data_IF_989535958550
#
_entry.id   IF_989535958550
#
_cell.length_a   1.000
_cell.length_b   1.000
_cell.length_c   1.000
_cell.angle_alpha   90.00
_cell.angle_beta   90.00
_cell.angle_gamma   90.00
#
_symmetry.space_group_name_H-M   'P 1'
#
loop_
_entity.id
_entity.type
_entity.pdbx_description
1 polymer ?
#
# COMPACT_ATOMS: atom_id res chain seq x y z
N UNK A 1 -59.31 14.78 16.09
CA UNK A 1 -57.72 15.35 15.18
C UNK A 1 -56.23 14.48 15.24
N UNK A 2 -56.90 13.17 15.89
CA UNK A 2 -55.45 12.27 16.51
C UNK A 2 -55.06 11.33 15.52
N UNK A 3 -56.04 11.20 14.28
CA UNK A 3 -55.37 9.67 13.85
C UNK A 3 -54.49 9.75 12.74
N UNK A 4 -54.37 10.97 12.26
CA UNK A 4 -53.74 11.48 11.14
C UNK A 4 -52.19 11.99 11.80
N UNK A 5 -52.23 11.89 12.57
CA UNK A 5 -50.79 12.54 13.08
C UNK A 5 -49.72 11.26 13.47
N UNK A 6 -50.67 10.24 13.90
CA UNK A 6 -49.94 8.68 14.67
C UNK A 6 -49.22 8.21 13.04
N UNK A 7 -50.53 8.04 11.96
CA UNK A 7 -50.44 7.66 11.12
C UNK A 7 -48.79 8.01 10.14
N UNK A 8 -48.82 9.62 10.17
CA UNK A 8 -47.39 10.39 9.63
C UNK A 8 -46.19 10.22 10.64
N UNK A 9 -46.60 9.84 11.79
CA UNK A 9 -45.35 9.54 12.99
C UNK A 9 -44.86 8.00 12.75
N UNK A 10 -45.75 7.38 12.21
CA UNK A 10 -45.08 5.94 11.82
C UNK A 10 -44.46 5.85 10.47
N UNK A 11 -44.93 6.41 9.15
CA UNK A 11 -44.56 6.81 8.24
C UNK A 11 -43.23 7.64 8.09
N UNK A 12 -43.15 8.50 9.23
CA UNK A 12 -41.40 8.71 9.32
C UNK A 12 -40.50 8.27 9.56
N UNK A 13 -41.34 7.02 10.70
CA UNK A 13 -40.31 6.21 11.37
C UNK A 13 -40.05 4.84 10.60
N UNK A 14 -40.88 4.53 9.34
CA UNK A 14 -40.49 3.71 8.56
C UNK A 14 -39.47 4.28 7.58
N UNK A 15 -39.67 5.58 6.71
CA UNK A 15 -38.24 6.37 6.26
C UNK A 15 -37.22 6.49 6.39
N UNK A 16 -36.90 5.68 7.71
CA UNK A 16 -35.02 5.86 8.47
C UNK A 16 -34.54 4.52 8.71
N UNK A 17 -34.99 3.71 7.74
CA UNK A 17 -34.22 2.36 7.32
C UNK A 17 -32.80 3.00 6.70
N UNK A 18 -32.51 3.68 6.99
CA UNK A 18 -31.11 4.07 6.66
C UNK A 18 -29.83 2.73 6.26
N UNK A 19 -30.11 2.49 5.41
CA UNK A 19 -29.43 1.35 4.90
C UNK A 19 -27.27 1.48 5.26
N UNK A 20 -27.66 1.45 6.62
CA UNK A 20 -26.16 1.52 6.98
C UNK A 20 -25.04 0.55 6.12
N UNK A 21 -24.14 1.51 4.85
CA UNK A 21 -23.21 0.84 4.52
C UNK A 21 -22.51 0.04 5.57
N UNK A 22 -22.40 -1.60 5.13
CA UNK A 22 -21.35 -1.81 6.51
C UNK A 22 -19.89 -1.20 6.38
N UNK A 23 -19.62 -1.26 7.58
CA UNK A 23 -18.50 -0.11 7.74
C UNK A 23 -17.29 -1.28 7.02
N UNK A 24 -16.33 -0.59 6.30
CA UNK A 24 -15.24 -1.16 5.99
C UNK A 24 -13.80 -0.94 7.20
N UNK A 25 -14.32 -1.60 8.22
CA UNK A 25 -13.32 -1.66 8.97
C UNK A 25 -12.48 -2.98 8.85
N UNK A 26 -11.04 -2.57 9.04
CA UNK A 26 -9.70 -3.51 9.46
C UNK A 26 -8.89 -3.21 10.55
N UNK A 27 -8.03 -4.21 11.16
CA UNK A 27 -7.64 -4.12 12.34
C UNK A 27 -6.19 -4.74 12.02
N UNK A 28 -5.51 -3.18 12.06
CA UNK A 28 -3.84 -3.76 11.76
C UNK A 28 -2.68 -4.05 13.56
N UNK A 29 -2.08 -4.19 13.37
CA UNK A 29 -0.62 -4.37 14.12
C UNK A 29 -0.65 -2.66 15.23
N UNK A 30 -1.16 -1.82 14.36
CA UNK A 30 -0.92 -0.66 15.02
C UNK A 30 -2.38 0.32 15.28
N UNK A 31 -3.26 -0.48 15.16
CA UNK A 31 -5.50 0.31 15.14
C UNK A 31 -6.05 0.35 13.92
N UNK A 32 -7.47 0.42 14.29
CA UNK A 32 -8.25 0.16 12.85
C UNK A 32 -8.26 1.12 11.72
N UNK A 33 -8.24 0.60 11.03
CA UNK A 33 -8.32 1.79 9.59
C UNK A 33 -9.65 1.36 9.24
N UNK A 34 -10.07 2.85 8.48
CA UNK A 34 -11.51 2.63 7.66
C UNK A 34 -11.25 2.90 6.13
N UNK A 35 -11.69 1.67 5.69
CA UNK A 35 -11.70 2.03 3.69
C UNK A 35 -12.99 2.61 3.44
N UNK A 36 -12.88 2.30 2.09
CA UNK A 36 -14.35 2.61 1.38
C UNK A 36 -14.51 0.97 0.52
N UNK A 37 -15.56 1.08 -0.34
CA UNK A 37 -16.27 0.24 -1.25
C UNK A 37 -16.07 1.28 -2.48
N UNK A 38 -15.62 0.43 -3.65
CA UNK A 38 -15.34 1.14 -4.83
C UNK A 38 -15.98 0.06 -5.63
N UNK A 39 -15.95 0.69 -6.68
CA UNK A 39 -16.68 0.44 -8.10
C UNK A 39 -15.36 -0.07 -8.79
N UNK A 40 -14.72 -0.85 -9.97
CA UNK A 40 -13.99 -1.06 -10.66
C UNK A 40 -14.46 -0.07 -11.95
N UNK A 41 -13.32 0.66 -12.86
CA UNK A 41 -13.48 2.21 -13.84
C UNK A 41 -13.54 0.82 -15.07
N UNK A 42 -12.67 0.06 -14.97
CA UNK A 42 -12.82 -1.20 -15.74
C UNK A 42 -14.19 -2.06 -16.09
N UNK A 43 -14.87 -2.57 -15.60
CA UNK A 43 -16.09 -3.58 -15.13
C UNK A 43 -16.81 -2.57 -14.02
N UNK A 44 -17.88 -2.25 -14.05
CA UNK A 44 -18.74 -1.80 -13.27
C UNK A 44 -19.27 -2.60 -12.17
N UNK A 45 -19.43 -4.22 -13.04
CA UNK A 45 -20.12 -5.04 -12.21
C UNK A 45 -19.17 -5.56 -11.05
N UNK A 46 -17.86 -4.97 -10.99
CA UNK A 46 -17.00 -5.69 -10.23
C UNK A 46 -16.72 -4.14 -9.22
N UNK A 47 -17.01 -4.76 -8.14
CA UNK A 47 -16.98 -3.77 -6.60
C UNK A 47 -15.52 -4.80 -5.40
N UNK A 48 -14.80 -3.50 -4.81
CA UNK A 48 -14.17 -3.94 -3.94
C UNK A 48 -13.43 -3.33 -2.94
N UNK A 49 -13.14 -3.94 -1.73
CA UNK A 49 -12.57 -2.43 -0.51
C UNK A 49 -11.61 -2.14 -1.12
N UNK A 50 -11.38 -0.30 -0.56
CA UNK A 50 -9.84 -0.36 -0.68
C UNK A 50 -9.69 0.52 0.43
N UNK A 51 -8.42 0.21 0.39
CA UNK A 51 -7.41 1.05 2.03
C UNK A 51 -6.19 2.19 1.07
N UNK A 52 -6.38 3.26 1.31
CA UNK A 52 -5.63 3.92 0.25
C UNK A 52 -4.05 4.61 1.40
N UNK A 53 -4.59 5.02 2.17
CA UNK A 53 -3.49 5.65 3.13
C UNK A 53 -3.53 4.65 4.17
N UNK A 54 -3.29 3.22 4.45
CA UNK A 54 -2.53 2.18 5.46
C UNK A 54 -0.81 3.05 6.01
N UNK A 55 -0.57 2.98 6.42
CA UNK A 55 0.37 3.68 7.38
C UNK A 55 1.33 2.17 8.29
N UNK A 56 2.74 1.86 7.38
CA UNK A 56 3.47 0.77 7.75
C UNK A 56 4.46 0.94 8.77
N UNK A 57 5.04 2.48 8.34
CA UNK A 57 6.28 2.70 9.32
C UNK A 57 5.71 4.12 9.68
N UNK A 58 6.33 4.80 11.11
CA UNK A 58 6.39 5.95 11.07
C UNK A 58 6.64 7.21 10.09
N UNK A 59 6.19 8.16 10.14
CA UNK A 59 6.57 9.35 9.26
C UNK A 59 8.36 9.60 9.01
N UNK A 60 8.78 9.86 8.07
CA UNK A 60 10.87 9.73 8.27
C UNK A 60 10.93 11.15 8.14
N UNK A 61 10.17 11.78 9.28
CA UNK A 61 10.62 13.37 9.05
C UNK A 61 11.02 13.80 10.36
N UNK A 62 11.86 14.84 10.28
CA UNK A 62 12.68 15.57 11.07
C UNK A 62 13.79 14.63 11.57
N UNK A 63 13.90 13.89 12.85
CA UNK A 63 15.16 13.14 13.30
C UNK A 63 15.14 11.71 12.50
N UNK A 64 14.13 11.44 12.44
CA UNK A 64 13.87 10.65 10.88
C UNK A 64 14.32 10.43 9.53
N UNK A 65 14.54 11.88 9.30
CA UNK A 65 15.19 11.93 8.05
C UNK A 65 16.62 11.15 7.78
N UNK A 66 16.83 10.31 7.15
CA UNK A 66 18.01 9.69 6.16
C UNK A 66 18.19 8.62 6.92
N UNK A 67 17.05 7.94 7.96
CA UNK A 67 17.36 7.12 9.11
C UNK A 67 16.81 6.09 8.26
N UNK A 68 16.73 4.58 9.34
CA UNK A 68 15.91 3.23 9.09
C UNK A 68 15.02 3.52 9.27
N UNK A 69 14.09 3.32 8.85
CA UNK A 69 12.35 3.16 8.79
C UNK A 69 12.17 2.67 10.07
N UNK A 70 11.01 3.04 11.11
CA UNK A 70 10.39 2.44 12.40
C UNK A 70 9.00 2.05 12.17
N UNK A 71 8.82 0.78 12.78
CA UNK A 71 7.52 0.61 13.08
C UNK A 71 6.44 2.30 13.80
N UNK A 72 5.38 2.05 13.21
CA UNK A 72 4.58 3.17 13.46
C UNK A 72 3.81 2.98 14.99
N UNK A 73 3.55 4.04 15.55
CA UNK A 73 3.01 4.11 17.01
C UNK A 73 1.52 3.66 17.00
N UNK A 74 1.14 2.90 17.98
CA UNK A 74 -0.30 2.40 17.39
C UNK A 74 -1.29 3.92 18.03
N UNK A 75 -2.25 3.49 17.27
CA UNK A 75 -3.01 4.88 18.04
C UNK A 75 -4.54 4.03 18.18
N UNK A 76 -5.50 4.92 19.07
CA UNK A 76 -6.71 4.81 19.81
C UNK A 76 -7.46 4.75 18.30
N UNK A 77 -8.77 4.22 18.48
CA UNK A 77 -9.98 4.97 17.47
C UNK A 77 -9.46 3.73 15.95
N UNK A 78 -10.70 4.91 14.90
CA UNK A 78 -10.19 4.29 14.16
C UNK A 78 -10.03 5.40 12.65
N UNK A 79 -8.63 4.86 12.55
CA UNK A 79 -7.81 6.15 11.31
C UNK A 79 -8.67 5.94 9.64
N UNK A 80 -8.74 7.29 9.38
CA UNK A 80 -9.42 7.00 8.02
C UNK A 80 -8.30 6.71 7.00
N UNK A 81 -8.52 5.83 6.30
CA UNK A 81 -7.69 5.29 5.25
C UNK A 81 -8.40 5.69 3.52
N UNK A 82 -9.43 6.35 3.56
CA UNK A 82 -10.43 6.10 2.19
C UNK A 82 -9.97 7.55 1.24
N UNK A 83 -8.54 8.03 1.64
CA UNK A 83 -7.73 9.64 1.09
C UNK A 83 -6.68 8.60 0.52
N UNK A 84 -6.20 9.28 -0.52
CA UNK A 84 -4.69 8.98 -1.52
C UNK A 84 -3.90 9.97 0.06
N UNK A 85 -2.50 8.87 -0.07
CA UNK A 85 -1.79 9.68 0.97
C UNK A 85 -0.99 10.90 0.03
N UNK A 86 0.05 11.99 0.50
CA UNK A 86 0.88 12.12 -0.52
C UNK A 86 1.76 11.66 -1.08
N UNK A 87 2.10 11.29 -2.28
CA UNK A 87 3.28 10.50 -2.93
C UNK A 87 4.87 11.49 -1.95
N UNK A 88 5.75 10.85 -2.12
CA UNK A 88 6.71 10.61 -1.73
C UNK A 88 7.45 12.17 -2.31
N UNK A 89 8.18 13.00 -1.20
CA UNK A 89 9.24 14.35 -2.19
C UNK A 89 9.69 13.69 -3.37
N UNK A 90 9.48 14.14 -4.31
CA UNK A 90 9.88 14.23 -5.89
C UNK A 90 10.16 15.50 -6.65
N UNK A 91 10.73 15.43 -7.40
CA UNK A 91 10.91 16.35 -8.68
C UNK A 91 9.71 16.28 -9.50
N UNK A 92 8.90 17.35 -10.03
CA UNK A 92 7.91 17.41 -11.32
C UNK A 92 8.02 16.84 -12.48
N UNK A 93 7.63 15.48 -12.31
CA UNK A 93 8.36 14.94 -13.51
C UNK A 93 7.22 15.59 -14.78
N UNK A 94 6.09 16.27 -14.62
CA UNK A 94 5.48 16.77 -15.62
C UNK A 94 5.75 17.72 -16.46
N UNK A 95 5.78 18.73 -15.41
CA UNK A 95 6.19 20.14 -15.96
C UNK A 95 7.91 20.54 -16.24
N UNK A 96 8.67 19.47 -15.91
CA UNK A 96 10.64 19.04 -16.19
C UNK A 96 10.94 20.60 -15.10
N UNK A 97 10.01 20.41 -14.11
CA UNK A 97 11.04 22.10 -13.06
C UNK A 97 11.38 21.34 -12.22
N UNK A 98 12.40 22.31 -11.47
CA UNK A 98 12.71 21.96 -10.41
C UNK A 98 12.14 21.89 -9.24
N UNK A 99 10.62 22.04 -9.16
CA UNK A 99 9.92 22.16 -8.05
C UNK A 99 9.88 20.90 -7.46
N UNK A 100 9.64 20.73 -6.11
CA UNK A 100 9.58 19.39 -5.26
C UNK A 100 7.90 19.36 -4.60
N UNK A 101 7.43 18.06 -5.33
CA UNK A 101 6.26 17.55 -5.00
C UNK A 101 6.32 16.51 -4.42
N UNK A 102 4.98 16.62 -3.47
CA UNK A 102 4.62 15.25 -2.39
C UNK A 102 5.42 16.04 -1.12
N UNK A 103 5.25 14.64 -0.24
CA UNK A 103 5.90 15.17 1.33
C UNK A 103 6.76 13.97 1.62
N UNK A 104 7.37 13.84 2.35
CA UNK A 104 8.52 12.75 3.82
C UNK A 104 7.58 12.17 4.27
N UNK A 105 6.34 12.62 4.69
CA UNK A 105 4.84 11.54 5.13
C UNK A 105 4.58 11.14 3.88
N UNK A 106 5.24 9.68 3.61
CA UNK A 106 5.08 8.85 2.58
C UNK A 106 5.01 7.43 2.55
N UNK A 107 4.98 7.18 3.95
CA UNK A 107 5.38 5.80 4.36
C UNK A 107 4.08 4.97 3.90
N UNK A 108 3.23 4.86 3.31
CA UNK A 108 1.67 3.99 2.67
C UNK A 108 1.94 3.17 2.35
N UNK A 109 0.59 2.39 2.70
CA UNK A 109 -0.25 1.31 1.97
C UNK A 109 -0.83 2.15 1.11
N UNK A 110 -1.13 1.38 -0.27
CA UNK A 110 -2.68 0.78 -0.66
C UNK A 110 -2.83 -0.49 -1.21
N UNK A 111 -4.39 -1.01 -0.17
CA UNK A 111 -5.05 -2.14 -0.46
C UNK A 111 -6.07 -2.57 -1.24
N UNK A 112 -6.24 -3.10 -2.18
CA UNK A 112 -7.13 -3.24 -2.75
C UNK A 112 -7.74 -5.34 -2.22
N UNK A 113 -8.95 -5.18 -1.67
CA UNK A 113 -9.34 -6.59 -1.20
C UNK A 113 -10.58 -6.72 -2.06
N UNK A 114 -10.83 -8.11 -3.08
CA UNK A 114 -12.02 -8.41 -3.74
C UNK A 114 -13.02 -8.57 -2.62
N UNK A 115 -14.53 -8.85 -3.06
CA UNK A 115 -15.31 -8.90 -2.26
C UNK A 115 -15.41 -10.63 -2.25
N UNK A 116 -15.17 -11.38 -3.34
CA UNK A 116 -14.83 -12.80 -2.88
C UNK A 116 -14.19 -12.97 -2.27
N UNK A 117 -13.55 -12.18 -1.20
CA UNK A 117 -12.48 -12.73 -0.22
C UNK A 117 -13.15 -12.83 1.68
N UNK A 118 -15.01 -12.54 0.93
CA UNK A 118 -15.82 -12.23 2.22
C UNK A 118 -17.00 -12.75 1.72
N UNK A 119 -17.05 -13.90 0.99
CA UNK A 119 -18.52 -14.67 -0.10
C UNK A 119 -18.44 -16.23 1.44
N UNK A 120 -18.01 -16.04 2.42
CA UNK A 120 -18.05 -17.00 3.82
C UNK A 120 -17.11 -18.40 3.46
N UNK A 121 -16.37 -18.34 2.20
CA UNK A 121 -14.99 -19.19 2.04
C UNK A 121 -13.98 -18.60 3.61
N UNK A 122 -13.84 -19.61 3.95
CA UNK A 122 -12.55 -19.15 4.87
C UNK A 122 -11.25 -19.31 4.34
N UNK A 123 -11.05 -19.52 3.15
CA UNK A 123 -9.72 -19.63 2.32
C UNK A 123 -9.17 -18.26 2.08
N UNK A 124 -7.77 -18.07 2.60
CA UNK A 124 -7.39 -16.86 2.09
C UNK A 124 -6.29 -16.73 1.04
N UNK A 125 -6.74 -15.50 0.58
CA UNK A 125 -6.15 -15.21 -1.11
C UNK A 125 -5.15 -14.97 -1.56
N UNK A 126 -4.12 -15.44 -2.61
CA UNK A 126 -2.69 -14.75 -2.42
C UNK A 126 -2.77 -13.64 -2.82
N UNK A 127 -1.60 -12.58 -2.08
CA UNK A 127 -1.31 -11.53 -2.18
C UNK A 127 -0.11 -11.06 -3.22
N UNK A 128 -0.46 -10.29 -3.74
CA UNK A 128 0.13 -9.03 -5.10
C UNK A 128 0.35 -8.17 -4.34
N UNK A 129 1.60 -8.03 -4.04
CA UNK A 129 2.54 -6.76 -3.52
C UNK A 129 3.45 -6.08 -4.99
N UNK A 130 2.84 -5.10 -5.42
CA UNK A 130 3.41 -4.27 -6.51
C UNK A 130 4.84 -3.13 -5.81
N UNK A 131 5.54 -2.78 -6.12
CA UNK A 131 6.67 -2.36 -6.30
C UNK A 131 6.76 -0.83 -7.46
N UNK A 132 6.22 0.00 -7.32
CA UNK A 132 6.48 0.58 -8.83
C UNK A 132 8.14 1.52 -8.53
N UNK A 133 8.40 1.71 -10.27
CA UNK A 133 9.37 1.90 -10.77
C UNK A 133 9.39 3.72 -10.66
N UNK A 134 10.33 3.95 -11.12
CA UNK A 134 10.50 5.59 -11.66
C UNK A 134 12.31 6.02 -11.07
N UNK A 135 12.95 4.89 -11.61
CA UNK A 135 14.17 5.05 -11.44
C UNK A 135 14.92 5.62 -9.91
N UNK A 136 14.14 5.40 -9.29
CA UNK A 136 14.56 5.64 -7.55
C UNK A 136 13.83 6.92 -7.39
N UNK A 137 13.68 8.04 -8.34
CA UNK A 137 13.52 9.04 -8.16
C UNK A 137 12.47 10.00 -8.13
N UNK A 138 11.43 9.18 -8.64
CA UNK A 138 10.20 9.60 -8.52
C UNK A 138 8.91 8.20 -9.03
N UNK A 139 7.94 8.39 -8.32
CA UNK A 139 6.85 7.49 -9.20
C UNK A 139 5.49 7.57 -7.69
N UNK A 140 5.40 6.78 -7.73
CA UNK A 140 3.66 6.72 -6.71
C UNK A 140 2.79 5.44 -6.86
N UNK A 141 2.61 4.67 -6.18
CA UNK A 141 0.95 3.84 -6.14
C UNK A 141 -0.34 3.68 -6.96
N UNK A 142 -0.40 4.94 -7.22
CA UNK A 142 -1.96 5.39 -7.63
C UNK A 142 -1.43 5.35 -9.54
N UNK A 143 -0.47 5.09 -10.02
CA UNK A 143 0.42 4.80 -10.99
C UNK A 143 0.03 3.36 -11.94
N UNK A 144 -0.17 2.23 -10.71
CA UNK A 144 -0.84 1.13 -10.96
C UNK A 144 -2.16 0.77 -10.11
N UNK A 145 -3.26 1.28 -10.77
CA UNK A 145 -4.31 1.16 -10.32
C UNK A 145 -4.62 -0.72 -9.72
N UNK A 146 -5.67 -1.04 -9.54
CA UNK A 146 -6.01 -2.04 -9.23
C UNK A 146 -7.23 -2.75 -10.09
N UNK A 147 -7.69 -2.15 -10.68
CA UNK A 147 -9.47 -2.65 -11.66
C UNK A 147 -8.73 -3.53 -11.95
N UNK A 148 -7.82 -3.78 -12.45
CA UNK A 148 -7.98 -5.41 -13.62
C UNK A 148 -7.07 -6.77 -12.33
N UNK A 149 -7.12 -6.11 -11.77
CA UNK A 149 -6.34 -7.44 -10.56
C UNK A 149 -7.87 -7.13 -9.87
N UNK A 150 -8.87 -6.81 -9.45
CA UNK A 150 -9.88 -7.02 -8.16
C UNK A 150 -10.71 -7.99 -9.26
N UNK A 151 -10.77 -8.05 -10.54
CA UNK A 151 -11.93 -9.47 -11.63
C UNK A 151 -10.97 -10.56 -10.54
N UNK A 152 -9.45 -10.86 -10.46
CA UNK A 152 -9.11 -11.98 -9.70
C UNK A 152 -8.93 -12.31 -8.08
N UNK A 153 -8.91 -13.32 -7.61
CA UNK A 153 -9.56 -13.74 -6.29
C UNK A 153 -7.92 -13.42 -5.63
N UNK A 154 -7.54 -11.86 -5.60
CA UNK A 154 -6.15 -11.82 -5.14
C UNK A 154 -6.17 -10.65 -4.01
N UNK A 155 -5.51 -10.69 -3.24
CA UNK A 155 -5.12 -9.08 -2.40
C UNK A 155 -4.01 -8.37 -3.28
N UNK A 156 -4.24 -7.43 -3.51
CA UNK A 156 -3.23 -6.23 -4.43
C UNK A 156 -3.02 -4.97 -3.18
N UNK A 157 -1.68 -5.42 -3.93
CA UNK A 157 -1.22 -3.70 -2.57
C UNK A 157 -0.11 -3.41 -3.42
N UNK A 158 -0.09 -1.94 -2.83
CA UNK A 158 1.20 -0.76 -3.24
C UNK A 158 1.58 -0.57 -2.35
N UNK A 159 2.87 -0.82 -2.60
CA UNK A 159 3.88 0.16 -1.41
C UNK A 159 4.40 1.54 -2.02
N UNK A 160 4.11 2.75 -1.54
CA UNK A 160 5.29 3.90 -1.23
C UNK A 160 6.70 3.50 -0.46
N UNK A 161 7.63 4.41 -1.04
CA UNK A 161 9.18 3.61 -0.43
C UNK A 161 9.66 5.17 -0.39
N UNK A 162 10.50 5.83 0.39
CA UNK A 162 11.30 6.74 0.06
C UNK A 162 11.99 7.13 -1.22
N UNK A 163 12.19 8.22 -1.78
CA UNK A 163 12.86 8.33 -2.82
C UNK A 163 13.91 9.13 -3.16
N UNK A 164 14.63 9.29 -4.70
CA UNK A 164 15.71 10.48 -4.77
C UNK A 164 16.46 10.39 -3.45
N UNK A 165 17.26 10.97 -2.92
CA UNK A 165 18.04 11.67 -1.60
C UNK A 165 17.53 11.15 -0.61
N UNK A 166 16.25 11.46 -0.46
CA UNK A 166 15.55 10.82 1.39
C UNK A 166 15.31 9.31 1.21
N UNK A 167 15.75 8.27 0.19
CA UNK A 167 15.57 7.15 0.02
C UNK A 167 16.61 6.44 0.08
N UNK A 168 18.12 7.13 -0.69
CA UNK A 168 19.09 6.27 -1.17
C UNK A 168 20.28 7.24 -1.00
N UNK A 169 20.56 8.57 -0.08
CA UNK A 169 21.44 9.28 0.38
C UNK A 169 22.95 8.44 1.45
N UNK A 170 23.68 7.97 0.70
CA UNK A 170 25.02 7.57 1.44
C UNK A 170 25.74 8.34 1.96
N UNK A 171 26.60 8.24 2.96
CA UNK A 171 27.68 8.99 3.40
C UNK A 171 28.96 7.96 3.27
N UNK A 172 28.61 6.81 2.89
CA UNK A 172 29.62 5.79 3.23
C UNK A 172 30.02 5.19 5.02
N UNK A 173 29.35 6.24 5.61
CA UNK A 173 29.84 5.89 7.24
C UNK A 173 28.56 5.66 7.76
N UNK A 174 28.56 5.72 9.46
CA UNK A 174 27.01 5.47 9.72
C UNK A 174 26.55 6.32 9.94
N UNK A 175 26.28 7.47 9.54
CA UNK A 175 25.63 9.07 9.43
C UNK A 175 24.67 8.62 8.79
N UNK A 176 24.80 7.85 7.36
CA UNK A 176 23.81 8.03 6.39
C UNK A 176 23.97 6.19 5.79
N UNK A 177 23.91 5.26 6.36
CA UNK A 177 24.31 4.31 5.61
C UNK A 177 23.51 3.60 4.30
N UNK A 178 22.38 4.27 4.12
CA UNK A 178 21.83 4.05 2.09
C UNK A 178 20.98 3.31 2.51
N UNK A 179 20.11 3.04 1.13
CA UNK A 179 19.58 1.98 0.81
C UNK A 179 18.09 2.16 1.88
N UNK A 180 17.84 3.36 2.16
CA UNK A 180 16.66 3.53 2.93
C UNK A 180 14.97 3.55 2.16
N UNK A 181 14.94 3.60 1.24
CA UNK A 181 13.59 3.09 0.38
C UNK A 181 13.65 1.47 0.31
N UNK A 182 14.57 1.05 -0.07
CA UNK A 182 14.98 -0.76 0.41
C UNK A 182 14.45 -0.80 1.51
N UNK A 183 14.77 -0.46 2.62
CA UNK A 183 14.21 -0.78 3.81
C UNK A 183 13.03 0.00 4.30
N UNK A 184 12.54 0.49 3.57
CA UNK A 184 11.41 0.54 3.53
C UNK A 184 10.17 -0.27 3.35
N UNK A 185 10.69 -0.87 1.87
CA UNK A 185 9.84 -1.67 0.83
C UNK A 185 10.34 -3.08 1.68
N UNK A 186 10.86 -3.29 2.40
CA UNK A 186 11.49 -4.87 3.98
C UNK A 186 10.60 -4.25 4.88
N UNK A 187 10.27 -3.07 5.58
CA UNK A 187 9.28 -2.79 7.00
C UNK A 187 7.85 -3.32 6.13
N UNK A 188 7.74 -2.94 5.09
CA UNK A 188 6.53 -2.72 4.49
C UNK A 188 6.06 -4.42 4.18
N UNK A 189 7.10 -5.65 3.97
CA UNK A 189 6.36 -6.66 3.71
C UNK A 189 6.80 -7.26 4.74
N UNK A 190 7.22 -6.85 5.57
CA UNK A 190 7.25 -7.12 6.92
C UNK A 190 6.09 -7.05 8.31
N UNK A 191 5.46 -5.60 7.80
CA UNK A 191 4.04 -5.29 7.92
C UNK A 191 2.79 -6.27 7.26
N UNK A 192 2.87 -6.77 5.92
CA UNK A 192 1.84 -7.44 5.11
C UNK A 192 1.81 -8.71 5.72
N UNK A 193 3.67 -9.92 6.37
CA UNK A 193 3.46 -10.73 7.27
C UNK A 193 2.55 -10.73 7.95
N UNK A 194 2.54 -9.84 9.04
CA UNK A 194 1.68 -9.56 10.29
C UNK A 194 0.42 -8.98 9.91
N UNK A 195 0.01 -8.75 8.93
CA UNK A 195 -1.30 -7.72 9.06
C UNK A 195 -2.36 -8.60 7.78
N UNK A 196 -1.54 -8.98 6.34
CA UNK A 196 -2.58 -9.38 5.21
C UNK A 196 -3.77 -9.97 5.55
N UNK A 197 -3.97 -10.78 6.31
CA UNK A 197 -4.73 -11.93 6.87
C UNK A 197 -6.06 -11.09 7.32
N UNK A 198 -6.21 -9.99 7.84
CA UNK A 198 -7.12 -9.05 8.00
C UNK A 198 -7.63 -8.49 6.69
N UNK A 199 -7.47 -8.65 5.47
CA UNK A 199 -7.45 -7.86 4.57
C UNK A 199 -7.88 -9.30 3.36
N UNK A 200 -7.59 -10.14 4.49
CA UNK A 200 -8.43 -11.52 3.39
C UNK A 200 -7.33 -12.62 2.52
N UNK A 201 -6.07 -11.81 2.90
CA UNK A 201 -4.63 -12.69 2.39
C UNK A 201 -3.95 -13.51 2.81
N UNK A 202 -3.15 -14.56 2.27
CA UNK A 202 -2.77 -15.48 3.06
C UNK A 202 -0.70 -15.06 3.01
N UNK A 203 -0.65 -14.41 4.25
CA UNK A 203 0.96 -14.44 4.30
C UNK A 203 1.85 -15.50 3.85
N UNK A 204 1.28 -16.47 3.55
CA UNK A 204 2.33 -17.46 3.07
C UNK A 204 2.03 -17.97 1.56
N UNK A 205 1.34 -17.05 0.81
CA UNK A 205 1.06 -16.59 -0.46
C UNK A 205 1.49 -15.15 -0.94
N UNK A 206 2.91 -14.83 -0.80
CA UNK A 206 3.00 -13.22 -1.14
C UNK A 206 3.37 -13.63 -2.37
N UNK A 207 2.82 -12.59 -2.99
CA UNK A 207 3.88 -12.58 -4.45
C UNK A 207 4.30 -10.84 -4.87
N UNK A 208 5.38 -10.97 -4.49
CA UNK A 208 6.55 -9.49 -4.88
C UNK A 208 6.60 -9.31 -6.71
N UNK A 209 6.32 -8.44 -6.38
CA UNK A 209 6.31 -7.57 -8.34
C UNK A 209 6.69 -5.98 -8.37
N UNK A 210 7.00 -6.19 -9.73
CA UNK A 210 7.51 -4.29 -10.12
C UNK A 210 8.08 -4.57 -11.37
N UNK A 211 8.66 -3.31 -12.07
CA UNK A 211 8.52 -3.04 -13.75
C UNK A 211 9.77 -2.02 -13.03
N UNK A 212 10.70 -1.73 -14.33
CA UNK A 212 11.69 -0.62 -14.16
C UNK A 212 12.91 -0.83 -12.61
N UNK A 213 12.72 -0.07 -12.22
CA UNK A 213 13.33 0.68 -10.34
C UNK A 213 12.70 -0.78 -9.83
N UNK A 214 11.30 -0.64 -9.94
CA UNK A 214 10.48 -1.51 -9.26
C UNK A 214 10.97 -2.88 -9.32
N UNK A 215 11.20 -3.33 -10.51
CA UNK A 215 11.71 -4.77 -10.59
C UNK A 215 12.91 -5.27 -10.00
N UNK A 216 14.14 -4.14 -10.07
CA UNK A 216 15.43 -3.61 -9.35
C UNK A 216 15.31 -4.10 -8.06
N UNK A 217 14.18 -3.61 -7.16
CA UNK A 217 13.90 -3.77 -5.64
C UNK A 217 13.80 -5.19 -5.62
N UNK A 218 12.46 -5.50 -6.55
CA UNK A 218 12.16 -6.63 -6.48
C UNK A 218 13.68 -7.77 -6.37
N UNK A 219 14.33 -7.84 -7.09
CA UNK A 219 15.82 -8.59 -7.35
C UNK A 219 16.70 -8.02 -6.40
N UNK A 220 16.77 -6.84 -5.59
CA UNK A 220 17.71 -6.87 -5.09
C UNK A 220 16.73 -7.26 -3.40
N UNK A 221 15.97 -7.33 -3.73
CA UNK A 221 15.16 -8.29 -2.08
C UNK A 221 15.21 -9.99 -2.11
N UNK A 222 15.38 -10.45 -3.78
CA UNK A 222 15.97 -11.83 -3.53
C UNK A 222 17.34 -12.03 -3.17
N UNK A 223 17.91 -10.83 -3.25
CA UNK A 223 19.38 -11.47 -2.99
C UNK A 223 19.36 -11.06 -1.77
N UNK A 224 18.97 -10.50 -0.87
CA UNK A 224 19.34 -9.43 0.61
C UNK A 224 19.00 -11.11 1.14
N UNK A 225 19.86 -11.36 2.34
CA UNK A 225 19.46 -12.26 3.19
C UNK A 225 18.82 -11.53 4.50
N UNK A 226 18.55 -10.64 4.57
CA UNK A 226 17.67 -9.87 5.55
C UNK A 226 16.17 -9.56 4.99
N UNK A 227 16.01 -9.89 3.45
CA UNK A 227 14.62 -10.19 2.99
C UNK A 227 13.78 -11.42 3.56
N UNK A 228 14.82 -12.43 3.55
CA UNK A 228 14.44 -13.76 3.71
C UNK A 228 13.08 -14.01 5.02
N UNK A 229 13.58 -13.36 6.20
CA UNK A 229 12.85 -13.55 6.95
C UNK A 229 10.86 -12.67 7.05
N UNK A 230 10.87 -11.81 5.57
CA UNK A 230 9.95 -11.70 5.65
C UNK A 230 9.11 -12.67 4.45
N UNK A 231 9.27 -13.99 4.11
CA UNK A 231 8.30 -15.01 3.76
C UNK A 231 7.56 -14.47 2.34
N UNK A 232 8.16 -14.09 0.95
CA UNK A 232 7.75 -13.84 0.40
C UNK A 232 8.20 -15.19 -0.80
N UNK A 233 6.77 -15.91 -1.64
CA UNK A 233 6.45 -17.29 -2.16
C UNK A 233 6.71 -17.41 -4.00
N UNK A 234 6.21 -16.74 -3.90
CA UNK A 234 7.00 -15.82 -5.78
C UNK A 234 7.68 -14.56 -6.30
N UNK A 235 8.16 -14.13 -7.45
CA UNK A 235 9.17 -13.28 -7.74
C UNK A 235 8.27 -13.02 -8.86
N UNK A 236 8.01 -11.82 -9.86
CA UNK A 236 7.88 -11.37 -10.80
C UNK A 236 8.39 -9.78 -11.06
N UNK A 237 9.58 -9.92 -11.64
CA UNK A 237 10.45 -8.86 -12.04
C UNK A 237 9.86 -8.36 -13.70
N UNK A 238 9.59 -7.33 -13.93
CA UNK A 238 9.86 -6.99 -15.41
C UNK A 238 10.55 -6.05 -15.88
N UNK A 239 11.97 -6.54 -16.12
CA UNK A 239 12.41 -5.68 -16.26
C UNK A 239 13.65 -6.12 -17.74
N UNK A 240 14.45 -5.05 -18.61
CA UNK A 240 15.10 -5.56 -19.44
C UNK A 240 16.69 -5.32 -18.82
N UNK A 241 17.49 -6.04 -19.40
CA UNK A 241 18.71 -5.80 -18.81
C UNK A 241 19.85 -5.99 -17.47
N UNK A 242 20.24 -7.30 -17.11
CA UNK A 242 21.25 -6.96 -16.22
C UNK A 242 22.49 -7.12 -17.64
N UNK A 243 23.38 -6.05 -18.16
CA UNK A 243 24.72 -6.21 -18.60
C UNK A 243 25.52 -6.30 -17.43
N UNK A 244 26.15 -7.25 -16.93
CA UNK A 244 27.14 -6.77 -15.75
C UNK A 244 27.99 -5.81 -16.37
N UNK A 245 28.79 -4.92 -15.13
CA UNK A 245 29.28 -4.12 -15.43
C UNK A 245 30.85 -4.65 -14.99
N UNK A 246 30.91 -5.78 -15.28
CA UNK A 246 32.59 -6.77 -14.91
C UNK A 246 32.81 -7.65 -15.83
N UNK A 247 33.28 -6.72 -17.27
CA UNK A 247 34.06 -6.49 -18.07
C UNK A 247 35.30 -5.73 -18.34
N UNK A 248 36.11 -5.80 -17.30
CA UNK A 248 37.33 -5.53 -17.02
C UNK A 248 38.44 -6.32 -17.70
N UNK A 249 38.69 -6.54 -18.90
CA UNK A 249 39.76 -6.78 -19.58
C UNK A 249 40.81 -5.61 -20.39
#
# INVERSE_FOLDING_TARGET
>A
MNCHFYVILVLLMLGLCYSATPEVIRSTEYGLIRGELKTSEIDQNVQYYSFMSVPYASPPIGHLRFQEPIKHEAWQGVRNATKLPDRCAQPDQYFLTLAVLGSEDCLYLEISEPLTSRNGSKELLPVLLWIHGGTFVFGAPHVSGPDYFMEKPVVYINVQYRLNIFGFLSTTDECATGNFGLKDQLLALHWIQRNVKNFGGDPNRVTISGASAGAASVILHCLSPKSQGARYTRIYANFTQFRSLSQSD
#
